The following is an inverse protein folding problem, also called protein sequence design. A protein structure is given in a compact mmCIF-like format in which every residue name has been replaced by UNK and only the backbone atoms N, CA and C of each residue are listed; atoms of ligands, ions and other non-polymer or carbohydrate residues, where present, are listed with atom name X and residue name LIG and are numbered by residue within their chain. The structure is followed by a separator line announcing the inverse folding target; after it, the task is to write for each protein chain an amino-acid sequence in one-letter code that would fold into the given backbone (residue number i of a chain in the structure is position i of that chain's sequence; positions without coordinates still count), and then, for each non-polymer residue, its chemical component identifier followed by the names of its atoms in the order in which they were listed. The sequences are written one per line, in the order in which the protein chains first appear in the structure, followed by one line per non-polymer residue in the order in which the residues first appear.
data_IF_688218247745
#
_entry.id   IF_688218247745
#
_cell.length_a   1.000
_cell.length_b   1.000
_cell.length_c   1.000
_cell.angle_alpha   90.00
_cell.angle_beta   90.00
_cell.angle_gamma   90.00
#
_symmetry.space_group_name_H-M   'P 1'
#
loop_
_entity.id
_entity.type
_entity.pdbx_description
1 polymer ?
#
# COMPACT_ATOMS: atom_id res chain seq x y z
N UNK A 1 -46.71 0.09 -1.85
CA UNK A 1 -45.81 -0.21 -0.76
C UNK A 1 -45.05 0.28 -1.62
N UNK A 2 -43.82 1.01 -1.28
CA UNK A 2 -42.43 1.45 -1.30
C UNK A 2 -41.38 0.00 -1.70
N UNK A 3 -40.96 -0.41 -2.60
CA UNK A 3 -39.79 -0.79 -2.82
C UNK A 3 -38.33 -0.08 -2.87
N UNK A 4 -37.28 -0.80 -1.94
CA UNK A 4 -36.32 0.43 -2.00
C UNK A 4 -34.77 -0.21 -2.46
N UNK A 5 -34.46 1.11 -3.38
CA UNK A 5 -33.16 0.57 -4.41
C UNK A 5 -31.82 0.77 -3.70
N UNK A 6 -31.86 -0.27 -2.35
CA UNK A 6 -30.69 -0.59 -1.55
C UNK A 6 -29.72 -2.25 -2.08
N UNK A 7 -30.48 -3.69 -2.50
CA UNK A 7 -30.29 -4.54 -2.98
C UNK A 7 -29.12 -4.54 -3.90
N UNK A 8 -28.67 -3.97 -5.10
CA UNK A 8 -27.74 -3.69 -6.10
C UNK A 8 -26.60 -3.33 -5.75
N UNK A 9 -26.54 -2.37 -4.85
CA UNK A 9 -25.13 -1.15 -4.68
C UNK A 9 -24.45 -2.34 -3.64
N UNK A 10 -24.80 -3.22 -2.78
CA UNK A 10 -23.78 -4.24 -1.97
C UNK A 10 -23.61 -5.07 -2.69
N UNK A 11 -24.05 -5.71 -4.24
CA UNK A 11 -23.73 -6.79 -4.80
C UNK A 11 -22.15 -6.16 -5.60
N UNK A 12 -22.40 -5.09 -6.30
CA UNK A 12 -21.41 -4.49 -6.98
C UNK A 12 -20.53 -4.45 -6.19
N UNK A 13 -20.30 -3.86 -5.02
CA UNK A 13 -19.26 -3.31 -4.04
C UNK A 13 -18.86 -4.69 -3.43
N UNK A 14 -19.57 -6.17 -3.68
CA UNK A 14 -19.24 -7.19 -3.17
C UNK A 14 -17.73 -7.83 -4.05
N UNK A 15 -18.47 -7.53 -5.88
CA UNK A 15 -18.03 -8.33 -6.95
C UNK A 15 -16.63 -7.43 -7.04
N UNK A 16 -16.73 -6.19 -6.68
CA UNK A 16 -14.88 -5.23 -6.35
C UNK A 16 -14.02 -5.89 -5.40
N UNK A 17 -14.46 -6.78 -5.14
CA UNK A 17 -13.73 -7.14 -3.53
C UNK A 17 -13.13 -8.88 -3.79
N UNK A 18 -13.47 -9.32 -4.99
CA UNK A 18 -13.42 -10.65 -5.34
C UNK A 18 -12.43 -10.96 -7.01
N UNK A 19 -12.12 -9.86 -7.26
CA UNK A 19 -11.46 -9.14 -8.66
C UNK A 19 -9.98 -9.72 -8.87
N UNK A 20 -9.08 -9.56 -7.54
CA UNK A 20 -7.68 -9.40 -7.78
C UNK A 20 -6.72 -10.07 -6.78
N UNK A 21 -7.36 -11.22 -6.09
CA UNK A 21 -6.63 -12.48 -5.62
C UNK A 21 -6.60 -13.37 -6.04
N UNK A 22 -5.76 -13.75 -7.57
CA UNK A 22 -5.71 -14.82 -8.24
C UNK A 22 -4.13 -14.40 -8.72
N UNK A 23 -2.96 -14.49 -7.54
CA UNK A 23 -1.73 -14.70 -8.38
C UNK A 23 -0.97 -15.98 -8.07
N UNK A 24 -1.56 -17.23 -8.51
CA UNK A 24 -1.15 -18.77 -7.93
C UNK A 24 -1.16 -19.14 -6.67
N UNK A 25 -2.11 -19.96 -6.27
CA UNK A 25 -1.82 -21.17 -5.38
C UNK A 25 -2.37 -22.41 -5.62
N UNK A 26 -2.29 -23.17 -6.96
CA UNK A 26 -2.50 -24.49 -7.27
C UNK A 26 -0.90 -25.47 -7.30
N UNK A 27 -1.03 -26.03 -5.50
CA UNK A 27 -0.61 -27.45 -5.23
C UNK A 27 -0.66 -27.68 -4.00
N UNK A 28 -1.73 -28.83 -3.99
CA UNK A 28 -2.23 -28.94 -3.02
C UNK A 28 -1.69 -29.67 -1.78
N UNK A 29 -1.88 -29.85 -0.67
CA UNK A 29 -1.97 -30.96 0.39
C UNK A 29 -2.90 -30.19 1.14
N UNK A 30 -4.26 -31.02 1.43
CA UNK A 30 -5.42 -31.42 2.29
C UNK A 30 -4.91 -32.02 3.26
N UNK A 31 -5.20 -31.04 4.06
CA UNK A 31 -5.18 -32.16 5.78
C UNK A 31 -6.41 -31.36 6.52
N UNK A 32 -7.28 -32.36 6.73
CA UNK A 32 -8.44 -31.54 7.49
C UNK A 32 -8.41 -32.00 8.73
N UNK A 33 -8.55 -30.98 9.84
CA UNK A 33 -8.96 -31.38 11.30
C UNK A 33 -10.37 -31.67 11.45
N UNK A 34 -10.22 -32.18 12.83
CA UNK A 34 -11.75 -32.12 13.65
C UNK A 34 -11.62 -31.72 14.69
N UNK A 35 -12.66 -30.88 14.93
CA UNK A 35 -12.91 -29.68 15.91
C UNK A 35 -12.71 -30.38 17.39
N UNK A 36 -12.09 -29.39 18.08
CA UNK A 36 -12.24 -30.01 19.98
C UNK A 36 -12.63 -28.59 20.66
N UNK A 37 -13.67 -28.21 21.29
CA UNK A 37 -14.03 -27.17 22.20
C UNK A 37 -13.15 -27.37 22.92
N UNK A 38 -13.02 -26.03 23.70
CA UNK A 38 -12.10 -25.82 24.98
C UNK A 38 -11.96 -24.56 25.53
N UNK A 39 -13.18 -23.90 25.94
CA UNK A 39 -12.83 -22.31 26.84
C UNK A 39 -12.15 -22.79 28.55
N UNK A 40 -10.62 -22.49 28.26
CA UNK A 40 -10.55 -22.68 29.51
C UNK A 40 -9.82 -20.58 29.75
N UNK A 41 -10.50 -20.01 30.66
CA UNK A 41 -9.49 -18.93 31.10
C UNK A 41 -8.79 -19.44 32.64
N UNK A 42 -7.35 -18.97 32.13
CA UNK A 42 -5.98 -18.98 33.29
C UNK A 42 -5.87 -17.20 33.17
N UNK A 43 -5.55 -16.15 33.50
CA UNK A 43 -5.21 -16.19 34.98
C UNK A 43 -4.15 -15.39 35.00
N UNK A 44 -4.11 -14.13 35.82
CA UNK A 44 -3.03 -12.78 35.43
C UNK A 44 -2.42 -13.26 36.40
N UNK A 45 -1.46 -12.70 36.04
CA UNK A 45 0.27 -12.16 36.67
C UNK A 45 1.34 -12.43 36.10
N UNK A 46 1.62 -11.71 35.44
CA UNK A 46 3.21 -11.20 35.45
C UNK A 46 3.74 -10.10 34.34
N UNK A 47 4.72 -9.61 35.22
CA UNK A 47 4.79 -7.47 34.82
C UNK A 47 5.58 -7.32 33.08
N UNK A 48 4.77 -7.44 32.34
CA UNK A 48 5.34 -6.60 31.52
C UNK A 48 5.43 -5.06 31.54
N UNK A 49 6.28 -4.30 31.71
CA UNK A 49 6.71 -3.12 31.98
C UNK A 49 5.77 -2.53 30.70
N UNK A 50 4.69 -1.43 30.66
CA UNK A 50 3.91 -1.02 29.48
C UNK A 50 5.18 -0.19 29.16
N UNK A 51 5.35 -0.68 28.17
CA UNK A 51 6.44 -0.47 26.99
C UNK A 51 5.46 1.20 26.63
N UNK A 52 5.72 2.36 26.63
CA UNK A 52 5.29 3.49 26.97
C UNK A 52 5.22 3.41 25.53
N UNK A 53 4.10 3.89 25.21
CA UNK A 53 2.88 4.22 23.86
C UNK A 53 4.34 4.91 23.10
N UNK A 54 4.87 4.56 22.01
CA UNK A 54 5.36 5.51 21.03
C UNK A 54 4.94 6.25 20.04
N UNK A 55 3.22 6.42 20.97
CA UNK A 55 2.66 7.69 20.13
C UNK A 55 3.41 8.94 20.11
N UNK A 56 4.14 9.42 21.33
CA UNK A 56 4.67 10.34 21.41
C UNK A 56 5.73 10.99 20.06
N UNK A 57 6.56 9.78 19.43
CA UNK A 57 7.46 10.33 18.10
C UNK A 57 6.36 10.41 16.81
N UNK A 58 5.21 10.93 17.25
CA UNK A 58 4.34 11.54 15.97
C UNK A 58 4.61 12.75 15.69
N UNK A 59 6.38 13.28 15.55
CA UNK A 59 6.59 14.31 14.74
C UNK A 59 5.68 14.24 12.97
N UNK A 60 5.85 15.67 12.85
CA UNK A 60 5.41 16.08 11.79
C UNK A 60 6.41 15.63 11.06
N UNK A 61 6.51 14.86 9.78
CA UNK A 61 7.42 14.43 8.77
C UNK A 61 7.65 15.68 8.00
N UNK A 62 8.34 16.30 7.96
CA UNK A 62 9.12 17.75 7.06
C UNK A 62 9.50 16.33 5.52
N UNK A 63 9.07 16.60 4.69
CA UNK A 63 9.60 16.53 3.32
C UNK A 63 10.15 17.21 3.03
N UNK A 64 11.98 15.91 2.71
CA UNK A 64 12.99 16.09 2.37
C UNK A 64 13.36 16.11 0.98
N UNK A 65 12.33 15.71 0.08
CA UNK A 65 12.72 15.34 -1.40
C UNK A 65 11.59 15.05 -2.14
N UNK A 66 10.11 14.88 -2.14
CA UNK A 66 8.86 14.75 -2.48
C UNK A 66 7.79 16.25 -2.17
N UNK A 67 7.99 16.23 -3.51
CA UNK A 67 6.75 17.84 -3.17
C UNK A 67 5.63 17.28 -2.85
N UNK A 68 4.91 18.44 -2.69
CA UNK A 68 3.19 17.48 -2.01
C UNK A 68 2.41 17.20 -3.00
N UNK A 69 2.74 17.34 -4.25
CA UNK A 69 1.82 16.98 -5.48
C UNK A 69 2.91 15.22 -5.51
N UNK A 70 3.77 15.33 -5.62
CA UNK A 70 4.64 14.25 -5.58
C UNK A 70 4.20 13.38 -4.59
N UNK A 71 4.28 13.85 -3.20
CA UNK A 71 3.67 12.49 -1.92
C UNK A 71 2.66 12.19 -2.02
N UNK A 72 1.33 13.20 -2.45
CA UNK A 72 0.41 12.61 -3.14
C UNK A 72 0.38 11.14 -3.95
N UNK A 73 0.83 11.67 -4.88
CA UNK A 73 1.19 10.70 -6.19
C UNK A 73 1.72 9.28 -5.70
N UNK A 74 2.52 9.29 -4.60
CA UNK A 74 3.39 8.26 -4.19
C UNK A 74 2.49 7.52 -2.99
N UNK A 75 1.92 8.11 -2.03
CA UNK A 75 0.75 7.85 -1.79
C UNK A 75 -0.35 6.86 -2.15
N UNK A 76 -0.98 7.32 -3.07
CA UNK A 76 -2.34 7.29 -3.97
C UNK A 76 -1.38 5.43 -4.62
N UNK A 77 0.12 5.36 -5.38
CA UNK A 77 0.09 4.01 -5.27
C UNK A 77 0.49 2.93 -4.43
N UNK A 78 1.27 3.76 -3.61
CA UNK A 78 1.60 2.96 -2.64
C UNK A 78 0.80 2.12 -1.90
N UNK A 79 -0.75 2.48 -1.54
CA UNK A 79 -1.79 2.39 -0.59
C UNK A 79 -2.61 1.68 -1.30
N UNK A 80 -2.77 1.33 -3.10
CA UNK A 80 -2.80 0.47 -4.32
C UNK A 80 -2.14 -0.69 -4.04
N UNK A 81 -0.73 -0.98 -4.01
CA UNK A 81 0.13 -1.65 -3.86
C UNK A 81 0.21 -2.57 -2.00
N UNK A 82 -0.13 -2.20 -0.70
CA UNK A 82 -0.36 -2.42 0.14
C UNK A 82 -1.83 -1.72 0.80
N UNK A 83 -3.07 -2.31 0.30
CA UNK A 83 -4.03 -1.54 0.88
C UNK A 83 -4.51 -1.39 2.04
N UNK A 84 -5.44 -0.98 2.40
CA UNK A 84 -5.68 -0.29 4.21
C UNK A 84 -7.05 -1.16 3.61
N UNK A 85 -7.18 -2.55 4.80
CA UNK A 85 -8.32 -2.91 4.91
C UNK A 85 -8.84 -3.36 6.37
N UNK A 86 -9.08 -4.58 6.65
CA UNK A 86 -9.24 -5.37 8.14
C UNK A 86 -8.04 -4.92 8.73
N UNK A 87 -6.75 -4.69 8.28
CA UNK A 87 -5.55 -4.98 9.03
C UNK A 87 -4.42 -3.91 8.02
N UNK A 88 -3.76 -2.91 8.98
CA UNK A 88 -2.96 -1.85 8.19
C UNK A 88 -2.30 -2.20 7.25
N UNK A 89 -2.18 -0.81 6.10
CA UNK A 89 -2.06 -0.84 4.46
C UNK A 89 -0.57 0.32 4.85
N UNK A 90 -0.30 0.64 3.50
CA UNK A 90 1.13 1.23 3.62
C UNK A 90 0.97 2.79 4.27
N UNK A 91 -0.16 3.23 4.33
CA UNK A 91 -0.53 4.06 4.79
C UNK A 91 -0.70 4.70 6.51
N UNK A 92 -0.93 3.18 6.82
CA UNK A 92 -0.53 2.83 8.47
C UNK A 92 0.65 3.02 8.22
N UNK A 93 1.27 2.38 7.68
CA UNK A 93 3.18 2.35 7.69
C UNK A 93 3.90 3.37 7.80
N UNK A 94 3.07 4.29 7.26
CA UNK A 94 3.55 5.61 6.53
C UNK A 94 4.81 5.29 5.68
N UNK A 95 4.67 4.78 4.69
CA UNK A 95 5.65 4.17 3.42
C UNK A 95 5.79 5.49 2.55
N UNK A 96 5.01 6.58 2.32
CA UNK A 96 5.44 7.45 1.87
C UNK A 96 6.62 8.25 2.24
N UNK A 97 6.55 8.27 3.62
CA UNK A 97 7.85 9.04 4.47
C UNK A 97 9.23 8.25 4.31
N UNK A 98 9.28 6.96 3.97
CA UNK A 98 10.26 6.07 4.21
C UNK A 98 10.76 6.56 2.31
N UNK A 99 10.29 6.23 1.46
CA UNK A 99 10.18 6.62 -0.21
C UNK A 99 11.16 8.09 -0.06
N UNK A 100 10.02 9.43 0.61
CA UNK A 100 11.01 10.53 0.62
C UNK A 100 12.13 10.69 1.32
N UNK A 101 12.33 9.63 2.45
CA UNK A 101 13.56 9.96 3.27
C UNK A 101 14.95 8.86 2.19
N UNK A 102 14.57 7.83 1.88
CA UNK A 102 14.88 6.94 0.90
C UNK A 102 15.47 7.66 -0.04
N UNK A 103 15.01 8.74 -0.79
CA UNK A 103 15.05 9.80 -2.04
C UNK A 103 16.18 10.66 -1.78
N UNK A 104 16.12 11.47 -0.16
CA UNK A 104 16.65 12.80 0.10
C UNK A 104 18.11 12.00 0.58
N UNK A 105 18.10 10.76 0.10
CA UNK A 105 19.85 10.20 0.41
C UNK A 105 20.61 10.84 -1.37
N UNK A 106 21.98 10.30 -1.21
CA UNK A 106 22.51 10.92 -2.26
C UNK A 106 22.43 9.82 -3.35
N UNK A 107 21.55 9.02 -3.58
CA UNK A 107 20.92 8.64 -5.02
C UNK A 107 20.41 8.90 -5.97
N UNK A 108 21.58 9.56 -6.92
CA UNK A 108 21.25 10.47 -7.74
C UNK A 108 20.41 9.69 -8.77
N UNK A 109 20.72 8.06 -9.01
CA UNK A 109 19.72 6.99 -9.73
C UNK A 109 18.36 7.29 -9.15
N UNK A 110 18.44 6.56 -8.26
CA UNK A 110 16.63 6.88 -7.77
C UNK A 110 16.07 8.12 -7.79
N UNK A 111 16.99 9.15 -7.51
CA UNK A 111 16.09 10.80 -7.59
C UNK A 111 15.41 10.81 -8.73
N UNK A 112 16.18 10.59 -9.86
CA UNK A 112 15.94 10.42 -11.26
C UNK A 112 15.00 10.04 -12.00
N UNK A 113 14.64 8.33 -11.42
CA UNK A 113 13.68 7.44 -11.82
C UNK A 113 12.26 7.95 -11.43
N UNK A 114 12.16 8.49 -10.30
CA UNK A 114 11.14 9.42 -9.29
C UNK A 114 10.90 10.48 -9.91
N UNK A 115 11.63 11.49 -10.32
CA UNK A 115 10.99 12.88 -10.94
C UNK A 115 10.83 12.33 -12.01
N UNK A 116 11.42 11.52 -13.06
CA UNK A 116 10.69 11.43 -14.29
C UNK A 116 9.49 10.48 -14.06
N UNK A 117 9.50 9.34 -13.40
CA UNK A 117 8.45 8.10 -13.19
C UNK A 117 7.19 9.12 -12.73
N UNK A 118 6.90 9.89 -12.20
CA UNK A 118 5.87 10.68 -11.24
C UNK A 118 5.15 11.48 -12.28
N UNK A 119 6.19 12.47 -12.98
CA UNK A 119 5.98 13.53 -14.23
C UNK A 119 5.29 12.76 -14.82
N UNK A 120 5.73 11.54 -15.33
CA UNK A 120 5.38 10.89 -16.48
C UNK A 120 4.07 10.01 -16.03
N UNK A 121 4.04 9.56 -15.15
CA UNK A 121 2.40 9.01 -14.33
C UNK A 121 1.65 10.23 -14.37
N UNK A 122 2.04 11.54 -14.11
CA UNK A 122 0.99 12.23 -14.21
C UNK A 122 0.47 12.82 -15.22
N UNK A 123 1.73 12.82 -16.38
CA UNK A 123 1.10 13.34 -17.36
C UNK A 123 0.55 11.98 -18.71
N UNK A 124 0.24 10.77 -18.20
CA UNK A 124 -0.16 9.82 -18.91
C UNK A 124 -1.89 9.96 -18.34
N UNK A 125 -1.67 9.83 -17.28
CA UNK A 125 -3.05 10.37 -16.40
C UNK A 125 -3.78 11.37 -16.54
N UNK A 126 -3.26 12.48 -16.98
CA UNK A 126 -3.87 14.08 -17.70
C UNK A 126 -4.16 13.60 -19.17
N UNK A 127 -3.35 13.41 -19.68
CA UNK A 127 -3.73 13.19 -20.66
C UNK A 127 -5.11 12.07 -21.11
N UNK A 128 -5.24 10.77 -20.24
CA UNK A 128 -6.25 9.77 -20.67
C UNK A 128 -7.30 10.67 -19.82
N UNK A 129 -7.14 10.79 -18.70
CA UNK A 129 -7.97 10.80 -17.51
C UNK A 129 -9.12 12.33 -17.57
N UNK A 130 -7.90 13.25 -17.65
CA UNK A 130 -7.88 14.97 -17.74
C UNK A 130 -7.63 15.44 -15.79
N UNK A 131 -7.32 14.15 -15.36
CA UNK A 131 -6.65 14.72 -14.05
C UNK A 131 -5.43 13.71 -13.57
N UNK A 132 -4.77 14.33 -12.33
CA UNK A 132 -3.63 13.65 -11.82
C UNK A 132 -3.86 12.13 -10.99
N UNK A 133 -2.66 11.20 -11.37
CA UNK A 133 -3.01 9.92 -10.94
C UNK A 133 -3.69 9.75 -9.31
N UNK A 134 -3.48 10.86 -8.36
CA UNK A 134 -3.96 10.82 -7.15
C UNK A 134 -5.31 11.33 -6.96
N UNK A 135 -5.54 12.05 -7.92
CA UNK A 135 -7.12 12.15 -8.05
C UNK A 135 -8.16 11.22 -9.00
N UNK A 136 -7.69 10.16 -9.62
CA UNK A 136 -8.40 9.25 -10.10
C UNK A 136 -9.16 8.55 -8.95
N UNK A 137 -10.26 7.42 -9.95
CA UNK A 137 -11.04 6.46 -8.56
C UNK A 137 -9.94 5.49 -8.31
N UNK A 138 -10.29 4.84 -7.35
CA UNK A 138 -9.17 3.61 -6.91
C UNK A 138 -9.06 2.88 -8.19
N UNK A 139 -10.41 2.39 -8.94
CA UNK A 139 -10.46 1.28 -9.80
C UNK A 139 -9.76 1.88 -11.16
N UNK A 140 -9.49 3.18 -11.33
CA UNK A 140 -8.76 3.36 -12.86
C UNK A 140 -7.57 3.29 -12.24
N UNK A 141 -6.60 4.05 -10.69
CA UNK A 141 -5.90 4.12 -10.43
C UNK A 141 -4.88 2.18 -10.49
N UNK A 142 -5.72 1.45 -10.10
CA UNK A 142 -5.57 -0.18 -10.07
C UNK A 142 -5.39 -0.31 -11.54
N UNK A 143 -6.20 0.10 -12.49
CA UNK A 143 -6.43 -0.06 -13.98
C UNK A 143 -4.75 0.49 -14.32
N UNK A 144 -4.54 1.32 -14.19
CA UNK A 144 -3.06 2.18 -14.65
C UNK A 144 -1.88 1.80 -13.77
N UNK A 145 -1.73 0.60 -13.24
CA UNK A 145 -1.10 0.77 -12.26
C UNK A 145 -0.95 -1.32 -12.60
N UNK A 146 -1.44 -1.80 -12.99
CA UNK A 146 -1.71 -3.45 -14.12
C UNK A 146 -1.45 -2.85 -15.37
N UNK A 147 -1.81 -2.08 -15.60
CA UNK A 147 -1.01 -1.55 -17.01
C UNK A 147 0.49 -1.29 -16.99
N UNK A 148 0.75 -0.63 -16.05
CA UNK A 148 2.25 -0.51 -15.75
C UNK A 148 2.98 -1.45 -15.90
N UNK A 149 2.36 -2.75 -14.99
CA UNK A 149 2.49 -3.84 -14.35
C UNK A 149 3.46 -4.91 -15.90
N UNK A 150 1.92 -4.70 -16.06
CA UNK A 150 2.39 -5.86 -17.54
C UNK A 150 3.15 -5.34 -18.69
N UNK A 151 3.35 -3.82 -18.83
CA UNK A 151 4.31 -2.98 -19.71
C UNK A 151 3.32 -3.14 -20.66
N UNK A 152 2.23 -2.84 -21.19
CA UNK A 152 0.85 -2.23 -21.85
C UNK A 152 0.82 -0.91 -22.24
N UNK A 153 1.36 0.10 -21.58
CA UNK A 153 1.62 1.72 -22.14
C UNK A 153 2.52 1.60 -23.20
N UNK A 154 2.59 1.74 -24.34
CA UNK A 154 3.22 1.98 -25.48
C UNK A 154 3.56 3.09 -25.66
N UNK A 155 3.05 4.70 -25.20
CA UNK A 155 3.54 5.75 -24.86
C UNK A 155 4.51 6.02 -23.69
N UNK A 156 4.66 4.99 -23.06
CA UNK A 156 5.80 4.92 -22.13
C UNK A 156 6.46 3.52 -21.52
N UNK A 157 7.52 3.37 -22.70
CA UNK A 157 8.13 2.04 -22.50
C UNK A 157 8.71 1.43 -20.78
N UNK A 158 9.02 2.38 -20.30
CA UNK A 158 9.55 2.51 -18.78
C UNK A 158 8.81 2.44 -17.63
N UNK A 159 7.78 2.59 -18.33
CA UNK A 159 6.55 2.55 -16.85
C UNK A 159 6.54 1.24 -16.24
N UNK A 160 6.84 0.56 -16.82
CA UNK A 160 6.67 -1.20 -15.57
C UNK A 160 8.27 -1.05 -14.88
N UNK A 161 9.60 -0.69 -15.43
CA UNK A 161 10.32 -0.33 -14.05
C UNK A 161 10.24 0.33 -13.36
N UNK A 162 9.91 1.80 -13.57
CA UNK A 162 9.02 2.38 -12.82
C UNK A 162 8.00 2.14 -11.53
N UNK A 163 7.26 0.75 -12.21
CA UNK A 163 6.32 0.67 -11.64
C UNK A 163 7.32 -0.66 -10.34
N UNK A 164 8.17 -1.28 -10.74
CA UNK A 164 9.04 -2.83 -10.03
C UNK A 164 9.56 -1.34 -9.04
N UNK A 165 10.15 -0.24 -9.30
CA UNK A 165 11.26 0.00 -8.24
C UNK A 165 10.02 0.81 -7.27
N UNK A 166 8.77 1.57 -7.46
CA UNK A 166 8.10 1.76 -6.36
C UNK A 166 7.29 0.56 -5.66
N UNK A 167 7.22 -0.18 -6.37
CA UNK A 167 6.81 -1.51 -5.47
C UNK A 167 7.56 -2.39 -4.93
N UNK A 168 8.90 -2.08 -4.95
CA UNK A 168 9.81 -2.63 -3.78
C UNK A 168 10.07 -2.26 -3.06
N UNK A 169 10.26 -0.75 -3.49
CA UNK A 169 10.52 0.50 -2.24
C UNK A 169 9.25 0.75 -1.33
N UNK A 170 7.88 -0.18 -1.28
CA UNK A 170 6.94 0.51 -1.03
C UNK A 170 7.23 -0.98 0.40
N UNK A 171 7.17 -2.19 -0.59
CA UNK A 171 7.41 -3.59 0.69
C UNK A 171 8.61 -3.16 1.42
N UNK A 172 9.81 -2.31 1.16
CA UNK A 172 10.72 -2.25 2.24
C UNK A 172 10.35 -1.14 2.69
N UNK A 173 9.49 0.06 2.83
CA UNK A 173 9.27 0.90 3.22
C UNK A 173 8.16 -0.19 4.32
N UNK A 174 7.71 -0.76 3.94
CA UNK A 174 6.23 -1.29 5.16
C UNK A 174 6.90 -2.12 6.25
N UNK A 175 8.30 -3.04 6.32
CA UNK A 175 8.32 -3.85 6.41
C UNK A 175 9.63 -4.00 7.10
N UNK A 176 10.47 -2.44 6.90
CA UNK A 176 11.99 -2.16 7.78
C UNK A 176 11.66 -1.65 8.93
N UNK A 177 13.05 -1.54 9.40
CA UNK A 177 12.73 -0.87 10.98
C UNK A 177 11.99 0.48 10.83
N UNK A 178 11.58 0.89 11.56
CA UNK A 178 10.62 1.79 11.81
C UNK A 178 11.69 2.89 11.80
N UNK A 179 12.77 3.36 12.35
CA UNK A 179 13.42 4.00 12.19
C UNK A 179 14.42 4.72 10.86
N UNK A 180 13.68 3.72 10.11
CA UNK A 180 14.05 4.26 8.17
C UNK A 180 12.70 5.09 7.92
N UNK A 181 11.66 5.46 8.88
CA UNK A 181 10.36 6.45 9.18
C UNK A 181 8.96 5.82 7.97
N UNK A 182 9.30 4.04 7.48
CA UNK A 182 8.35 3.38 7.17
C UNK A 182 7.95 2.83 8.76
N UNK A 183 7.41 1.30 7.82
CA UNK A 183 6.75 0.82 9.20
C UNK A 183 6.14 1.46 10.37
N UNK A 184 5.82 2.31 10.10
CA UNK A 184 5.08 3.25 11.73
C UNK A 184 4.47 2.73 12.57
N UNK A 185 4.63 2.40 14.08
CA UNK A 185 4.12 1.41 15.11
C UNK A 185 4.21 -0.10 14.33
N UNK A 186 5.23 0.03 13.57
CA UNK A 186 5.21 -1.67 13.37
C UNK A 186 4.18 -3.05 13.07
N UNK A 187 3.72 -1.89 12.14
CA UNK A 187 2.13 -2.67 11.79
C UNK A 187 2.97 -3.45 10.84
N UNK A 188 3.76 -3.59 9.51
CA UNK A 188 4.23 -4.65 9.33
C UNK A 188 4.55 -5.41 9.73
N UNK A 189 4.88 -5.81 11.01
CA UNK A 189 6.18 -6.43 12.29
C UNK A 189 4.84 -7.00 12.27
N UNK A 190 3.51 -6.49 12.79
CA UNK A 190 2.41 -7.01 13.02
C UNK A 190 1.97 -8.08 12.24
N UNK A 191 2.04 -7.44 11.20
CA UNK A 191 1.39 -8.85 10.21
C UNK A 191 2.01 -9.78 9.88
N UNK A 192 3.47 -9.66 10.23
CA UNK A 192 4.40 -11.28 10.26
C UNK A 192 4.18 -11.46 11.60
N UNK A 193 3.79 -11.03 12.28
CA UNK A 193 3.44 -11.89 13.64
C UNK A 193 5.08 -12.15 14.52
N UNK A 194 5.91 -10.88 14.05
CA UNK A 194 7.23 -10.53 14.63
C UNK A 194 7.27 -9.31 16.08
#
# INVERSE_FOLDING_TARGET
MNETPEETDQDARNISRRGFVRIVRDSAVVLMLPQALGCRRFGSDDKHPAVATDEATHAIYELKFLTNEETATVDAVTARIIPSDERPGAREGRVVHFIDHLLATSNTIQQRLYREGLQQLNRLCQSRFKVQFANLSEAEQDKVLAQMERREIPEWREAGDFFSTIRNHTIEGMFSDPKYHGNAGRVGWGLMGV
#
